data_IF_666890683008
#
_entry.id   IF_666890683008
#
_cell.length_a   1.000
_cell.length_b   1.000
_cell.length_c   1.000
_cell.angle_alpha   90.00
_cell.angle_beta   90.00
_cell.angle_gamma   90.00
#
_symmetry.space_group_name_H-M   'P 1'
#
loop_
_entity.id
_entity.type
_entity.pdbx_description
1 polymer ?
#
# COMPACT_ATOMS: atom_id res chain seq x y z
N UNK A 1 5.58 11.76 24.34
CA UNK A 1 5.50 12.07 22.68
C UNK A 1 6.26 11.05 22.19
N UNK A 2 5.57 9.32 21.81
CA UNK A 2 6.16 8.74 21.02
C UNK A 2 6.64 9.30 20.11
N UNK A 3 8.00 8.57 19.92
CA UNK A 3 8.78 8.78 18.77
C UNK A 3 8.18 8.37 17.65
N UNK A 4 7.54 9.34 16.47
CA UNK A 4 7.16 8.62 15.18
C UNK A 4 8.12 7.99 14.50
N UNK A 5 7.78 6.71 14.81
CA UNK A 5 9.21 5.82 14.04
C UNK A 5 8.78 6.19 12.15
N UNK A 6 9.46 6.75 11.81
CA UNK A 6 9.81 6.78 10.54
C UNK A 6 9.97 5.66 9.36
N UNK A 7 9.23 5.22 8.59
CA UNK A 7 9.52 4.44 7.48
C UNK A 7 11.09 4.94 7.03
N UNK A 8 11.94 4.01 6.96
CA UNK A 8 13.46 3.73 6.18
C UNK A 8 13.41 2.90 5.32
N UNK A 9 14.58 3.14 3.99
CA UNK A 9 14.24 2.62 2.73
C UNK A 9 14.47 1.25 3.28
N UNK A 10 15.10 0.42 3.98
CA UNK A 10 15.27 -0.52 4.54
C UNK A 10 14.10 -1.70 4.44
N UNK A 11 12.92 -0.59 5.71
CA UNK A 11 11.14 -1.08 5.51
C UNK A 11 10.79 -1.45 4.37
N UNK A 12 11.12 -0.11 3.63
CA UNK A 12 10.74 -0.14 1.87
C UNK A 12 11.02 -1.69 1.37
N UNK A 13 12.32 -2.07 1.38
CA UNK A 13 13.10 -3.22 0.70
C UNK A 13 12.15 -4.52 1.33
N UNK A 14 12.10 -4.35 2.74
CA UNK A 14 11.56 -5.69 3.15
C UNK A 14 10.34 -5.93 2.78
N UNK A 15 9.00 -4.54 3.26
CA UNK A 15 7.73 -4.69 2.58
C UNK A 15 7.97 -5.21 0.76
N UNK A 16 8.59 -4.51 -0.10
CA UNK A 16 8.48 -4.97 -1.55
C UNK A 16 8.33 -6.49 -1.82
N UNK A 17 7.32 -6.48 -2.98
CA UNK A 17 7.17 -8.13 -3.17
C UNK A 17 7.33 -7.79 -4.76
N UNK A 18 7.30 -8.82 -5.74
CA UNK A 18 6.86 -8.67 -7.01
C UNK A 18 5.48 -8.75 -7.31
N UNK A 19 4.86 -8.18 -8.42
CA UNK A 19 3.38 -7.47 -8.72
C UNK A 19 2.47 -9.05 -8.19
N UNK A 20 3.30 -10.29 -8.95
CA UNK A 20 2.27 -11.45 -9.06
C UNK A 20 1.73 -11.29 -7.85
N UNK A 21 3.07 -11.90 -6.95
CA UNK A 21 2.93 -12.75 -5.25
C UNK A 21 1.67 -11.08 -4.74
N UNK A 22 2.58 -9.82 -4.51
CA UNK A 22 1.61 -8.86 -3.85
C UNK A 22 0.06 -9.17 -4.75
N UNK A 23 0.18 -9.59 -5.63
CA UNK A 23 -1.91 -9.05 -5.77
C UNK A 23 -2.13 -10.76 -5.47
N UNK A 24 -1.72 -12.00 -5.24
CA UNK A 24 -2.20 -12.99 -4.84
C UNK A 24 -2.48 -13.05 -3.31
N UNK A 25 -1.75 -12.13 -2.69
CA UNK A 25 -1.57 -12.25 -1.13
C UNK A 25 -2.90 -10.43 -0.37
N UNK A 26 -3.12 -10.24 -1.77
CA UNK A 26 -4.46 -9.11 -1.83
C UNK A 26 -5.74 -9.72 -1.70
N UNK A 27 -5.47 -10.26 -2.96
CA UNK A 27 -6.84 -11.48 -2.91
C UNK A 27 -7.36 -12.15 -2.16
N UNK A 28 -6.66 -13.04 -1.68
CA UNK A 28 -6.27 -13.68 -0.57
C UNK A 28 -7.14 -13.14 0.58
N UNK A 29 -6.46 -11.78 1.14
CA UNK A 29 -6.78 -11.48 2.76
C UNK A 29 -7.95 -10.46 2.26
N UNK A 30 -8.05 -9.58 1.59
CA UNK A 30 -8.94 -8.39 1.13
C UNK A 30 -10.59 -9.10 0.65
N UNK A 31 -10.53 -10.11 0.77
CA UNK A 31 -12.11 -11.15 0.45
C UNK A 31 -12.88 -11.04 2.10
N UNK A 32 -11.56 -11.19 2.79
CA UNK A 32 -12.25 -11.77 4.22
C UNK A 32 -12.36 -10.72 4.95
N UNK A 33 -12.01 -9.13 4.92
CA UNK A 33 -12.69 -8.12 5.46
C UNK A 33 -14.48 -8.02 5.41
N UNK A 34 -14.71 -8.14 6.53
CA UNK A 34 -16.06 -7.69 7.11
C UNK A 34 -16.61 -6.61 7.46
N UNK A 35 -15.81 -5.48 6.92
CA UNK A 35 -16.63 -4.46 6.67
C UNK A 35 -16.31 -3.56 8.46
N UNK A 36 -17.52 -3.45 8.93
CA UNK A 36 -17.99 -3.03 10.26
C UNK A 36 -17.91 -3.82 11.32
N UNK A 37 -17.92 -5.21 11.35
CA UNK A 37 -17.48 -6.12 12.01
C UNK A 37 -15.97 -5.57 12.42
N UNK A 38 -14.83 -5.74 11.31
CA UNK A 38 -13.66 -5.37 11.58
C UNK A 38 -13.41 -4.47 12.08
N UNK A 39 -13.83 -3.64 11.89
CA UNK A 39 -13.48 -1.62 11.83
C UNK A 39 -13.59 -2.03 13.16
N UNK A 40 -15.12 -2.43 13.99
CA UNK A 40 -14.98 -1.79 15.37
C UNK A 40 -13.89 -2.71 16.23
N UNK A 41 -13.47 -3.57 15.77
CA UNK A 41 -12.55 -4.79 16.62
C UNK A 41 -11.19 -4.14 16.59
N UNK A 42 -10.67 -3.58 15.28
CA UNK A 42 -9.24 -2.64 15.46
C UNK A 42 -9.88 -1.17 16.38
N UNK A 43 -10.74 -1.02 16.02
CA UNK A 43 -11.02 0.80 16.67
C UNK A 43 -10.45 1.86 15.68
N UNK A 44 -10.84 3.30 15.65
CA UNK A 44 -10.62 4.04 14.81
C UNK A 44 -9.59 4.72 14.75
N UNK A 45 -8.41 4.15 15.99
CA UNK A 45 -7.04 4.66 15.77
C UNK A 45 -6.26 3.65 15.34
N UNK A 46 -6.65 2.50 15.44
CA UNK A 46 -5.51 1.37 14.65
C UNK A 46 -5.74 1.41 13.18
N UNK A 47 -7.39 1.73 12.64
CA UNK A 47 -7.53 2.16 11.34
C UNK A 47 -7.15 3.21 10.98
N UNK A 48 -6.85 4.37 11.76
CA UNK A 48 -6.22 5.47 11.04
C UNK A 48 -4.83 5.52 10.98
N UNK A 49 -3.96 4.76 11.95
CA UNK A 49 -2.59 4.61 11.86
C UNK A 49 -2.43 3.70 10.77
N UNK A 50 -3.00 2.48 10.29
CA UNK A 50 -2.74 1.78 8.86
C UNK A 50 -3.03 2.31 7.83
N UNK A 51 -4.14 3.25 7.73
CA UNK A 51 -4.10 4.05 6.41
C UNK A 51 -2.66 5.15 6.41
N UNK A 52 -2.95 5.38 7.72
CA UNK A 52 -1.68 6.44 7.00
C UNK A 52 -0.57 5.63 6.82
N UNK A 53 -0.32 4.59 7.41
CA UNK A 53 0.98 3.45 6.98
C UNK A 53 1.09 3.14 5.44
N UNK A 54 0.04 2.83 5.20
CA UNK A 54 0.17 2.24 3.99
C UNK A 54 0.33 3.48 2.32
N UNK A 55 -0.53 4.86 3.30
CA UNK A 55 -0.35 6.02 2.12
C UNK A 55 0.99 6.34 2.35
N UNK A 56 1.84 6.46 3.30
CA UNK A 56 3.44 6.99 3.56
C UNK A 56 4.17 6.17 2.81
N UNK A 57 3.84 4.62 2.55
CA UNK A 57 4.60 3.90 2.39
C UNK A 57 4.43 4.03 0.42
N UNK A 58 3.38 4.30 0.04
CA UNK A 58 3.11 5.06 -1.56
C UNK A 58 3.90 6.20 -1.57
N UNK A 59 3.64 6.91 -0.45
CA UNK A 59 4.08 8.30 -0.89
C UNK A 59 5.48 8.81 -0.49
N UNK A 60 6.06 7.21 -0.12
CA UNK A 60 7.68 7.24 0.69
C UNK A 60 8.70 8.24 -0.34
N UNK A 61 8.44 8.31 -2.03
CA UNK A 61 9.14 9.33 -2.35
C UNK A 61 9.65 10.56 -2.14
N UNK A 62 8.47 11.21 -1.29
CA UNK A 62 9.01 12.52 -0.89
C UNK A 62 9.90 12.67 0.47
N UNK A 63 9.75 11.72 1.22
CA UNK A 63 10.95 12.04 1.96
C UNK A 63 12.33 11.05 2.31
N UNK A 64 11.78 9.87 1.57
CA UNK A 64 13.00 8.87 1.27
C UNK A 64 14.33 9.05 -0.08
N UNK A 65 13.88 10.50 -0.29
CA UNK A 65 15.23 10.67 -1.62
C UNK A 65 14.46 9.82 -2.88
N UNK A 66 13.10 10.19 -3.18
CA UNK A 66 12.65 9.37 -4.20
C UNK A 66 12.74 7.52 -4.16
N UNK A 67 13.00 6.95 -3.62
CA UNK A 67 12.46 6.01 -2.98
C UNK A 67 11.02 5.88 -2.26
N UNK A 68 10.15 4.88 -3.64
CA UNK A 68 8.85 4.54 -2.95
C UNK A 68 8.21 3.08 -3.68
N UNK A 69 7.17 2.70 -3.19
CA UNK A 69 7.13 1.10 -3.44
C UNK A 69 5.63 1.43 -4.24
N UNK A 70 5.31 0.88 -5.47
CA UNK A 70 3.71 0.61 -6.12
C UNK A 70 2.65 0.07 -5.01
N UNK A 71 1.82 0.56 -5.05
CA UNK A 71 0.96 -0.26 -4.42
C UNK A 71 0.76 -1.92 -4.49
N UNK A 72 0.38 -1.98 -5.81
CA UNK A 72 0.45 -3.57 -6.38
C UNK A 72 1.98 -3.82 -5.44
N UNK A 73 3.05 -3.71 -5.51
CA UNK A 73 4.42 -4.53 -5.02
C UNK A 73 4.58 -4.65 -3.40
N UNK A 74 3.40 -4.06 -3.22
CA UNK A 74 3.17 -4.17 -1.31
C UNK A 74 3.38 -5.86 -1.19
N UNK A 75 4.02 -6.38 -0.08
CA UNK A 75 3.92 -7.34 0.92
C UNK A 75 3.00 -7.43 2.16
N UNK A 76 2.01 -8.05 2.01
CA UNK A 76 0.51 -6.98 3.04
C UNK A 76 1.04 -7.66 4.70
N UNK A 77 1.49 -8.96 4.53
CA UNK A 77 1.96 -9.58 5.65
C UNK A 77 2.88 -9.37 6.33
N UNK A 78 4.11 -8.10 5.83
CA UNK A 78 5.40 -8.20 5.63
C UNK A 78 5.30 -6.78 6.28
N UNK A 79 4.29 -6.13 5.89
CA UNK A 79 3.65 -4.37 5.82
C UNK A 79 3.07 -4.53 7.82
N UNK A 80 2.27 -5.87 7.95
CA UNK A 80 1.15 -5.86 9.21
C UNK A 80 2.74 -6.09 9.86
N UNK A 81 3.22 -6.92 9.91
CA UNK A 81 4.32 -7.21 10.76
C UNK A 81 5.49 -6.15 11.33
N UNK A 82 5.78 -5.28 9.88
CA UNK A 82 6.46 -3.77 10.48
C UNK A 82 5.54 -2.62 11.49
N UNK A 83 4.59 -2.69 10.77
CA UNK A 83 3.25 -2.04 11.70
C UNK A 83 2.98 -2.21 13.00
N UNK A 84 2.92 -3.86 13.34
CA UNK A 84 2.54 -4.38 14.84
C UNK A 84 4.07 -3.97 15.63
N UNK A 85 5.10 -4.29 14.54
CA UNK A 85 6.46 -3.94 15.65
C UNK A 85 6.55 -2.72 15.94
N UNK A 86 6.10 -1.24 14.87
CA UNK A 86 6.68 -0.36 15.40
C UNK A 86 5.33 1.12 15.56
N UNK A 87 4.27 0.59 16.04
CA UNK A 87 3.25 0.77 17.12
C UNK A 87 2.52 -0.01 17.77
N UNK A 88 2.35 0.33 18.88
CA UNK A 88 2.15 -0.30 20.28
C UNK A 88 -0.06 -0.04 19.87
N UNK A 89 -0.29 -1.12 19.10
CA UNK A 89 -1.84 -1.19 19.13
C UNK A 89 -2.09 -3.06 19.50
N UNK A 90 -2.50 -3.50 20.28
CA UNK A 90 -3.48 -4.48 20.40
C UNK A 90 -4.85 -4.52 19.76
N UNK A 91 -4.04 -5.08 18.76
CA UNK A 91 -5.30 -6.02 17.54
C UNK A 91 -4.56 -7.15 17.08
N UNK A 92 -5.85 -7.80 16.59
CA UNK A 92 -5.96 -9.14 16.13
C UNK A 92 -4.80 -8.79 14.54
N UNK A 93 -4.11 -9.89 14.18
CA UNK A 93 -3.38 -9.81 13.62
C UNK A 93 -3.81 -9.76 11.96
N UNK A 94 -4.74 -11.05 12.25
CA UNK A 94 -5.15 -11.38 11.20
C UNK A 94 -6.18 -10.46 10.48
N UNK A 95 -7.61 -9.37 11.50
CA UNK A 95 -7.89 -8.60 11.42
C UNK A 95 -7.63 -7.35 10.41
N UNK A 96 -6.33 -7.17 11.45
CA UNK A 96 -5.76 -6.05 10.42
C UNK A 96 -4.89 -6.42 9.38
N UNK A 97 -4.61 -7.45 9.08
CA UNK A 97 -4.07 -7.58 7.43
C UNK A 97 -5.29 -8.13 6.38
N UNK A 98 -6.21 -8.05 7.02
CA UNK A 98 -7.64 -8.24 5.93
C UNK A 98 -8.03 -6.45 5.71
N UNK A 99 -7.90 -6.39 6.78
CA UNK A 99 -8.04 -4.53 6.47
C UNK A 99 -7.49 -3.73 5.48
N UNK A 100 -6.03 -3.61 6.41
CA UNK A 100 -4.84 -3.64 5.20
C UNK A 100 -4.51 -4.14 3.93
N UNK A 101 -5.21 -5.50 3.58
CA UNK A 101 -5.25 -5.76 2.06
C UNK A 101 -6.40 -5.25 1.19
N UNK A 102 -7.53 -4.84 1.64
CA UNK A 102 -9.05 -4.62 1.68
C UNK A 102 -8.26 -3.13 1.30
N UNK A 103 -7.75 -2.07 2.09
CA UNK A 103 -7.46 -1.07 1.89
C UNK A 103 -6.40 -0.56 0.43
N UNK A 104 -4.82 -1.70 0.45
CA UNK A 104 -4.87 -1.96 -0.21
C UNK A 104 -4.65 -2.11 -1.75
N UNK A 105 -5.75 -2.67 -2.26
CA UNK A 105 -6.92 -3.24 -2.71
C UNK A 105 -7.19 -2.29 -3.84
N UNK A 106 -8.07 -1.32 -2.73
CA UNK A 106 -8.61 0.30 -3.41
C UNK A 106 -7.47 1.13 -4.29
N UNK A 107 -6.42 0.79 -3.62
CA UNK A 107 -5.43 1.66 -4.33
C UNK A 107 -4.83 1.03 -5.44
N UNK A 108 -4.33 -0.28 -5.54
CA UNK A 108 -4.40 -1.02 -6.44
C UNK A 108 -5.06 -0.65 -7.64
N UNK A 109 -6.31 -0.90 -7.77
CA UNK A 109 -7.56 -0.65 -8.19
C UNK A 109 -7.73 1.07 -9.41
N UNK A 110 -7.41 2.61 -7.67
CA UNK A 110 -7.19 3.20 -8.29
C UNK A 110 -5.82 3.92 -9.14
N UNK A 111 -5.07 2.97 -9.04
CA UNK A 111 -3.79 3.21 -10.05
C UNK A 111 -4.58 2.60 -11.34
N UNK A 112 -4.65 1.56 -11.32
CA UNK A 112 -5.03 0.73 -12.38
C UNK A 112 -6.10 1.35 -13.48
N UNK A 113 -7.15 2.05 -12.79
CA UNK A 113 -8.04 2.84 -13.29
C UNK A 113 -7.47 4.16 -14.02
N UNK A 114 -6.57 5.20 -13.38
CA UNK A 114 -6.04 6.00 -13.98
C UNK A 114 -4.91 5.49 -15.01
N UNK A 115 -3.95 4.36 -14.81
CA UNK A 115 -3.91 3.98 -15.91
C UNK A 115 -4.34 3.35 -17.24
N UNK A 116 -5.51 2.79 -17.22
CA UNK A 116 -6.25 2.92 -18.37
C UNK A 116 -6.90 4.09 -18.68
N UNK A 117 -6.82 5.14 -18.42
CA UNK A 117 -7.54 6.41 -18.60
C UNK A 117 -6.36 7.28 -19.21
N UNK A 118 -5.08 6.67 -19.36
CA UNK A 118 -3.63 7.36 -19.57
C UNK A 118 -3.61 8.61 -18.90
N UNK A 119 -4.26 8.45 -17.40
CA UNK A 119 -4.22 9.44 -16.65
C UNK A 119 -3.33 9.40 -15.40
N UNK A 120 -2.17 10.00 -14.99
CA UNK A 120 -0.92 9.84 -14.27
C UNK A 120 -1.84 9.81 -12.42
N UNK A 121 -2.32 9.06 -12.00
CA UNK A 121 -2.80 8.32 -10.93
C UNK A 121 -1.75 9.71 -9.68
N UNK A 122 -2.60 10.41 -9.42
CA UNK A 122 -2.33 11.99 -8.40
C UNK A 122 -1.65 11.41 -7.51
N UNK A 123 -0.91 11.00 -7.28
CA UNK A 123 0.15 10.94 -6.25
C UNK A 123 1.01 12.18 -6.67
N UNK A 124 0.31 13.16 -5.90
CA UNK A 124 1.65 14.61 -5.71
C UNK A 124 2.57 14.28 -5.37
N UNK A 125 3.17 13.61 -4.57
CA UNK A 125 4.38 13.50 -3.49
C UNK A 125 5.39 12.47 -4.56
N UNK A 126 4.99 12.73 -5.97
CA UNK A 126 6.61 11.89 -6.91
C UNK A 126 7.19 13.71 -7.38
N UNK A 127 6.35 14.49 -7.14
CA UNK A 127 6.36 15.52 -8.22
C UNK A 127 8.10 17.07 -7.77
N UNK A 128 8.52 16.25 -6.60
CA UNK A 128 9.88 16.80 -6.29
C UNK A 128 11.22 16.49 -6.41
N UNK A 129 10.78 14.88 -6.96
CA UNK A 129 12.56 14.36 -7.08
C UNK A 129 12.17 13.59 -8.82
N UNK A 130 13.01 14.08 -9.60
CA UNK A 130 12.76 14.21 -11.22
C UNK A 130 13.06 12.55 -11.31
N UNK A 131 14.15 12.11 -10.81
CA UNK A 131 14.37 10.35 -11.04
C UNK A 131 13.28 9.40 -10.34
N UNK A 132 12.55 10.16 -9.80
CA UNK A 132 11.35 9.36 -9.30
C UNK A 132 10.20 9.63 -9.70
N UNK A 133 9.73 10.57 -10.95
CA UNK A 133 9.03 11.10 -11.91
C UNK A 133 9.33 9.67 -12.78
N UNK A 134 11.17 9.94 -13.17
CA UNK A 134 10.85 9.10 -14.26
C UNK A 134 10.69 7.71 -14.36
N UNK A 135 10.94 6.98 -12.92
CA UNK A 135 10.67 5.71 -12.51
C UNK A 135 9.09 5.37 -12.33
N UNK A 136 8.62 6.36 -11.79
CA UNK A 136 7.24 5.93 -11.66
C UNK A 136 6.76 6.14 -13.10
N UNK A 137 7.17 6.88 -13.88
CA UNK A 137 5.91 6.91 -15.65
C UNK A 137 6.74 5.82 -16.47
N UNK A 138 8.11 5.12 -15.79
CA UNK A 138 8.34 3.50 -16.21
C UNK A 138 7.51 3.05 -16.29
N UNK A 139 6.97 2.76 -14.57
CA UNK A 139 6.13 1.80 -13.75
C UNK A 139 4.67 1.44 -14.23
N UNK A 140 4.07 3.01 -14.63
CA UNK A 140 3.46 2.93 -15.25
C UNK A 140 2.82 2.53 -16.78
N UNK A 141 3.81 2.72 -17.68
CA UNK A 141 4.19 2.21 -18.74
C UNK A 141 4.26 1.02 -19.15
N UNK A 142 4.97 0.33 -18.25
CA UNK A 142 5.01 -0.85 -17.90
C UNK A 142 3.58 -2.01 -17.77
N UNK A 143 3.11 -1.09 -16.57
CA UNK A 143 1.65 -1.93 -16.79
C UNK A 143 0.77 -1.33 -17.58
N UNK A 144 0.76 -0.09 -18.27
CA UNK A 144 -0.31 -0.15 -18.93
C UNK A 144 -0.15 -1.38 -20.27
N UNK A 145 1.40 -1.78 -20.70
CA UNK A 145 1.73 -2.75 -21.52
C UNK A 145 1.44 -4.41 -21.26
N UNK A 146 1.51 -4.30 -20.08
CA UNK A 146 0.98 -5.76 -19.28
C UNK A 146 -0.47 -5.91 -19.42
N UNK A 147 -1.32 -4.64 -19.73
CA UNK A 147 -2.87 -5.28 -19.41
C UNK A 147 -3.21 -5.03 -18.69
N UNK A 148 -3.05 -4.62 -17.14
CA UNK A 148 -3.35 -4.60 -16.07
C UNK A 148 -4.79 -5.04 -15.64
N UNK A 149 -5.37 -5.70 -14.98
CA UNK A 149 -7.20 -5.45 -14.74
C UNK A 149 -7.46 -5.32 -13.38
N UNK A 150 -8.14 -4.15 -13.15
CA UNK A 150 -9.12 -4.19 -11.62
C UNK A 150 -9.10 -5.56 -10.94
N UNK A 151 -9.08 -5.27 -9.55
CA UNK A 151 -9.44 -6.58 -8.83
C UNK A 151 -10.41 -6.39 -8.17
N UNK A 152 -11.32 -7.20 -8.51
CA UNK A 152 -12.55 -7.71 -8.55
C UNK A 152 -13.20 -7.87 -6.92
N UNK A 153 -14.04 -8.04 -6.30
CA UNK A 153 -14.51 -8.83 -5.26
C UNK A 153 -15.18 -9.96 -5.67
N UNK A 154 -14.91 -11.34 -6.02
CA UNK A 154 -15.35 -12.40 -5.98
C UNK A 154 -16.13 -12.50 -4.73
#
# INVERSE_FOLDING_TARGET
MEELIKLTPNDLRYIEINQDESIELIKKYAIQYAGKEHYNLLGASCVMSAVNTVDIIIGSSEYLNGKFVMPDQIHVERLVDWFLKNRDFDCDRSIITFFMSNYIKRKINGLYRSIKKNELATTLTILGHKEAIKEFKKQIKLRSKQGVKIIRQD
#
